data_IF_229406872165
#
_entry.id   IF_229406872165
#
_cell.length_a   1.000
_cell.length_b   1.000
_cell.length_c   1.000
_cell.angle_alpha   90.00
_cell.angle_beta   90.00
_cell.angle_gamma   90.00
#
_symmetry.space_group_name_H-M   'P 1'
#
loop_
_entity.id
_entity.type
_entity.pdbx_description
1 polymer ?
#
# COMPACT_ATOMS: atom_id res chain seq x y z
N UNK A 1 14.85 44.73 84.31
CA UNK A 1 15.67 44.62 83.28
C UNK A 1 15.50 43.31 82.71
N UNK A 2 14.68 43.40 81.84
CA UNK A 2 14.71 42.20 80.74
C UNK A 2 15.05 42.22 79.45
N UNK A 3 15.84 40.65 79.55
CA UNK A 3 16.74 40.33 78.56
C UNK A 3 16.01 40.28 77.45
N UNK A 4 16.33 40.87 76.46
CA UNK A 4 16.09 40.91 74.68
C UNK A 4 16.55 39.61 74.06
N UNK A 5 16.36 38.44 73.54
CA UNK A 5 16.86 37.04 73.33
C UNK A 5 15.85 37.49 71.54
N UNK A 6 15.95 37.91 70.89
CA UNK A 6 15.56 37.55 69.38
C UNK A 6 16.63 37.61 68.32
N UNK A 7 17.49 36.93 68.36
CA UNK A 7 18.52 36.56 66.91
C UNK A 7 17.53 35.34 66.23
N UNK A 8 17.34 35.19 65.63
CA UNK A 8 16.68 34.18 64.15
C UNK A 8 17.87 34.22 63.05
N UNK A 9 18.61 32.83 63.23
CA UNK A 9 19.66 32.79 62.30
C UNK A 9 19.50 33.13 60.56
N UNK A 10 20.36 33.20 60.34
CA UNK A 10 20.25 33.69 58.74
C UNK A 10 19.77 33.14 57.13
N UNK A 11 18.66 33.29 56.87
CA UNK A 11 18.08 31.75 55.19
C UNK A 11 19.27 31.94 54.80
N UNK A 12 19.74 30.64 54.64
CA UNK A 12 20.76 30.38 53.47
C UNK A 12 19.77 30.22 51.83
N UNK A 13 20.11 31.30 51.59
CA UNK A 13 19.59 30.60 49.99
C UNK A 13 19.83 29.51 49.19
N UNK A 14 18.70 28.86 48.95
CA UNK A 14 18.86 27.97 47.88
C UNK A 14 19.20 28.18 46.81
N UNK A 15 20.41 27.85 46.07
CA UNK A 15 19.98 28.29 44.39
C UNK A 15 19.17 27.88 43.89
N UNK A 16 18.52 28.67 43.20
CA UNK A 16 17.92 29.04 42.32
C UNK A 16 17.64 27.49 41.35
N UNK A 17 16.35 27.15 40.88
CA UNK A 17 16.47 25.36 40.21
C UNK A 17 17.24 26.17 38.65
N UNK A 18 18.33 25.22 38.38
CA UNK A 18 18.83 25.27 36.80
C UNK A 18 17.67 24.83 35.80
N UNK A 19 17.70 26.61 34.86
CA UNK A 19 16.69 26.48 34.17
C UNK A 19 16.66 25.20 33.20
N UNK A 20 15.77 24.69 33.18
CA UNK A 20 14.77 23.63 32.33
C UNK A 20 15.81 23.93 30.62
N UNK A 21 17.07 22.66 30.47
CA UNK A 21 17.03 23.22 28.95
C UNK A 21 15.56 23.04 28.08
N UNK A 22 16.12 24.63 27.42
CA UNK A 22 14.89 24.64 26.16
C UNK A 22 14.54 23.33 25.23
N UNK A 23 13.55 22.91 25.24
CA UNK A 23 12.84 21.73 24.37
C UNK A 23 13.16 22.03 22.92
N UNK A 24 13.86 21.01 22.30
CA UNK A 24 14.18 21.05 21.11
C UNK A 24 12.93 21.33 20.24
N UNK A 25 12.82 22.16 19.03
CA UNK A 25 11.26 22.74 17.95
C UNK A 25 10.75 21.43 17.72
N UNK A 26 9.61 20.66 17.39
CA UNK A 26 8.65 20.06 17.03
C UNK A 26 8.91 20.13 15.85
N UNK A 27 9.89 18.98 15.18
CA UNK A 27 9.78 18.68 13.35
C UNK A 27 8.21 18.43 12.99
N UNK A 28 8.06 19.18 11.76
CA UNK A 28 6.46 18.79 11.72
C UNK A 28 6.61 17.31 10.82
N UNK A 29 5.10 16.98 10.71
CA UNK A 29 4.98 15.52 10.23
C UNK A 29 5.83 15.73 8.98
N UNK A 30 5.24 16.79 8.32
CA UNK A 30 5.67 16.50 6.53
C UNK A 30 7.15 16.70 6.43
N UNK A 31 7.59 16.79 7.23
CA UNK A 31 9.60 17.53 7.04
C UNK A 31 10.19 16.46 7.88
N UNK A 32 9.34 15.60 9.23
CA UNK A 32 9.63 14.01 9.42
C UNK A 32 9.76 13.06 8.13
N UNK A 33 8.86 13.06 7.48
CA UNK A 33 8.10 12.05 6.60
C UNK A 33 9.37 12.05 5.36
N UNK A 34 9.52 13.44 4.83
CA UNK A 34 10.11 13.80 4.11
C UNK A 34 11.81 13.31 4.04
N UNK A 35 12.21 14.30 5.20
CA UNK A 35 13.79 13.55 6.01
C UNK A 35 13.55 11.67 5.42
N UNK A 36 13.18 10.53 6.42
CA UNK A 36 12.47 9.56 6.04
C UNK A 36 12.69 8.94 4.95
N UNK A 37 12.14 9.64 3.87
CA UNK A 37 11.98 8.99 2.51
C UNK A 37 12.99 9.68 1.49
N UNK A 38 13.68 10.62 1.94
CA UNK A 38 14.83 11.05 0.86
C UNK A 38 16.65 10.00 2.19
N UNK A 39 16.17 9.29 2.93
CA UNK A 39 17.44 8.50 3.44
C UNK A 39 17.37 7.04 3.10
N UNK A 40 16.14 6.78 2.96
CA UNK A 40 15.16 5.12 2.79
C UNK A 40 15.30 4.95 1.04
N UNK A 41 15.82 3.78 0.27
CA UNK A 41 15.98 3.70 -1.00
C UNK A 41 15.14 2.16 -1.29
N UNK A 42 14.91 1.87 -2.13
CA UNK A 42 14.27 1.06 -2.83
C UNK A 42 14.71 -0.15 -2.33
N UNK A 43 15.02 -1.09 -1.55
CA UNK A 43 15.37 -2.82 -1.86
C UNK A 43 15.95 -3.22 -3.01
N UNK A 44 17.29 -3.18 -3.35
CA UNK A 44 18.09 -3.63 -4.37
C UNK A 44 16.88 -5.12 -5.13
N UNK A 45 17.05 -5.40 -6.38
CA UNK A 45 16.73 -6.87 -7.00
C UNK A 45 15.27 -7.30 -7.24
N UNK A 46 14.65 -7.94 -7.60
CA UNK A 46 13.60 -8.21 -7.71
C UNK A 46 13.69 -9.52 -7.61
N UNK A 47 11.90 -10.49 -7.99
CA UNK A 47 11.86 -11.79 -8.19
C UNK A 47 10.87 -12.21 -9.37
N UNK A 48 10.78 -12.89 -10.03
CA UNK A 48 9.93 -13.32 -11.00
C UNK A 48 8.91 -14.44 -10.34
N UNK A 49 7.67 -13.80 -10.51
CA UNK A 49 6.47 -15.21 -9.50
C UNK A 49 5.86 -15.17 -10.86
N UNK A 50 4.90 -16.42 -10.79
CA UNK A 50 3.33 -16.11 -11.53
C UNK A 50 2.48 -15.25 -11.37
N UNK A 51 1.90 -14.34 -12.02
CA UNK A 51 0.88 -13.26 -12.01
C UNK A 51 -0.21 -14.00 -11.59
N UNK A 52 -0.83 -15.30 -11.25
CA UNK A 52 -1.76 -15.57 -10.90
C UNK A 52 -1.73 -15.31 -9.05
N UNK A 53 0.04 -15.81 -8.72
CA UNK A 53 -0.05 -15.26 -7.63
C UNK A 53 0.61 -13.70 -7.27
N UNK A 54 0.52 -13.03 -7.57
CA UNK A 54 1.09 -11.81 -7.78
C UNK A 54 0.55 -10.46 -6.78
N UNK A 55 -1.08 -10.92 -6.70
CA UNK A 55 -1.89 -10.04 -5.88
C UNK A 55 -0.83 -9.23 -4.45
N UNK A 56 -0.79 -7.40 -4.38
CA UNK A 56 -0.41 -7.32 -3.44
C UNK A 56 1.04 -7.36 -3.39
N UNK A 57 1.94 -7.76 -4.88
CA UNK A 57 3.48 -7.27 -4.80
C UNK A 57 3.50 -6.03 -5.71
N UNK A 58 4.68 -5.69 -5.75
CA UNK A 58 5.20 -4.36 -6.33
C UNK A 58 6.07 -4.74 -7.58
N UNK A 59 5.49 -4.25 -8.69
CA UNK A 59 6.46 -4.20 -10.02
C UNK A 59 7.71 -3.45 -10.17
N UNK A 60 8.58 -4.14 -10.65
CA UNK A 60 10.34 -3.85 -10.43
C UNK A 60 10.13 -3.28 -11.91
N UNK A 61 9.83 -3.98 -12.81
CA UNK A 61 9.34 -3.48 -14.39
C UNK A 61 8.14 -2.60 -14.76
N UNK A 62 8.19 -2.51 -15.80
CA UNK A 62 7.08 -1.65 -17.05
C UNK A 62 6.03 -3.24 -17.15
N UNK A 63 5.31 -3.52 -17.30
CA UNK A 63 4.53 -4.92 -17.85
C UNK A 63 4.02 -3.94 -19.81
N UNK A 64 4.78 -4.35 -20.61
CA UNK A 64 4.72 -3.63 -21.88
C UNK A 64 3.98 -4.98 -22.92
N UNK A 65 2.86 -4.72 -23.33
CA UNK A 65 1.85 -5.69 -23.98
C UNK A 65 2.55 -5.77 -25.60
N UNK A 66 2.48 -7.58 -25.65
CA UNK A 66 3.35 -8.02 -26.41
C UNK A 66 1.87 -8.46 -27.85
N UNK A 67 1.49 -7.71 -27.46
CA UNK A 67 -0.58 -8.03 -28.49
C UNK A 67 -0.93 -6.62 -28.54
N UNK A 68 -1.66 -6.75 -29.68
CA UNK A 68 -2.66 -5.98 -29.50
C UNK A 68 -4.35 -6.57 -29.16
N UNK A 69 -5.02 -5.49 -28.31
CA UNK A 69 -6.27 -5.70 -27.64
C UNK A 69 -7.58 -5.43 -28.12
N UNK A 70 -8.39 -5.74 -28.84
CA UNK A 70 -8.38 -7.19 -29.25
C UNK A 70 -7.46 -7.26 -30.28
N UNK A 71 -7.36 -8.55 -30.79
CA UNK A 71 -6.13 -8.75 -31.92
C UNK A 71 -6.08 -8.87 -33.11
N UNK A 72 -7.49 -8.53 -33.44
CA UNK A 72 -8.11 -8.00 -35.11
C UNK A 72 -9.70 -7.52 -34.73
N UNK A 73 -9.87 -6.69 -35.50
CA UNK A 73 -11.27 -6.37 -35.68
C UNK A 73 -12.47 -7.56 -35.35
N UNK A 74 -13.62 -7.04 -34.30
CA UNK A 74 -14.27 -8.13 -33.60
C UNK A 74 -15.55 -7.37 -33.72
N UNK A 75 -17.05 -7.67 -33.15
CA UNK A 75 -18.09 -7.23 -33.20
C UNK A 75 -18.21 -7.23 -31.76
N UNK A 76 -18.94 -5.91 -31.65
CA UNK A 76 -19.67 -5.90 -30.37
C UNK A 76 -20.75 -6.41 -29.81
N UNK A 77 -21.56 -6.53 -31.12
CA UNK A 77 -23.30 -7.14 -30.82
C UNK A 77 -23.20 -8.46 -31.50
N UNK A 78 -23.65 -9.06 -31.38
CA UNK A 78 -24.80 -10.59 -31.63
C UNK A 78 -25.23 -9.74 -33.27
N UNK A 79 -25.38 -10.42 -34.18
CA UNK A 79 -26.21 -9.61 -35.46
C UNK A 79 -25.84 -10.46 -36.62
N UNK A 80 -25.27 -9.54 -37.62
CA UNK A 80 -24.96 -9.93 -39.06
C UNK A 80 -24.05 -8.82 -39.52
N UNK A 81 -22.46 -9.15 -39.81
CA UNK A 81 -21.67 -8.64 -40.48
C UNK A 81 -21.61 -8.88 -41.96
N UNK A 82 -21.83 -7.09 -42.79
CA UNK A 82 -22.13 -7.42 -44.12
C UNK A 82 -21.35 -6.05 -44.86
N UNK A 83 -21.64 -5.95 -45.33
CA UNK A 83 -21.01 -4.39 -46.44
C UNK A 83 -22.37 -3.50 -46.19
N UNK A 84 -21.91 -2.37 -45.39
CA UNK A 84 -23.00 -1.06 -45.36
C UNK A 84 -23.61 -0.77 -46.60
N UNK A 85 -23.01 -0.44 -47.99
CA UNK A 85 -23.06 0.29 -49.16
C UNK A 85 -24.03 -0.89 -49.92
N UNK A 86 -24.04 -2.37 -49.19
CA UNK A 86 -24.99 -3.82 -50.25
C UNK A 86 -26.50 -3.61 -49.43
N UNK A 87 -26.99 -2.93 -48.00
CA UNK A 87 -28.16 -1.87 -47.51
C UNK A 87 -28.37 -0.84 -48.62
N UNK A 88 -29.36 -1.05 -49.23
CA UNK A 88 -29.65 0.48 -49.80
C UNK A 88 -30.46 1.13 -49.01
N UNK A 89 -31.56 0.03 -48.86
CA UNK A 89 -32.91 0.57 -47.80
C UNK A 89 -32.66 -0.49 -46.78
N UNK A 90 -33.88 0.11 -45.67
CA UNK A 90 -34.39 -0.74 -44.82
C UNK A 90 -35.49 -1.63 -45.20
N UNK A 91 -35.41 -3.22 -45.03
CA UNK A 91 -35.92 -3.97 -45.33
C UNK A 91 -35.31 -5.21 -46.79
N UNK A 92 -33.99 -4.35 -46.76
CA UNK A 92 -33.22 -5.12 -47.73
C UNK A 92 -32.59 -6.97 -47.55
N UNK A 93 -32.79 -7.70 -48.27
CA UNK A 93 -32.92 -8.81 -48.09
C UNK A 93 -31.67 -9.39 -48.28
N UNK A 94 -30.27 -9.99 -47.60
CA UNK A 94 -29.18 -10.42 -48.04
C UNK A 94 -29.31 -12.25 -48.00
N UNK A 95 -28.56 -12.73 -48.83
CA UNK A 95 -28.31 -14.36 -48.58
C UNK A 95 -27.45 -14.52 -47.11
N UNK A 96 -27.45 -15.19 -46.44
CA UNK A 96 -26.57 -15.66 -45.02
C UNK A 96 -25.62 -16.80 -45.50
N UNK A 97 -24.44 -16.33 -46.05
CA UNK A 97 -22.84 -17.27 -46.88
C UNK A 97 -22.61 -17.73 -45.84
N UNK A 98 -22.55 -17.70 -44.02
CA UNK A 98 -21.34 -18.08 -43.19
C UNK A 98 -21.90 -17.89 -41.77
N UNK A 99 -21.47 -18.73 -40.90
CA UNK A 99 -21.87 -18.56 -39.34
C UNK A 99 -20.32 -18.55 -38.25
N UNK A 100 -20.31 -17.29 -37.91
CA UNK A 100 -18.99 -16.78 -37.12
C UNK A 100 -19.20 -16.80 -35.75
N UNK A 101 -18.91 -17.96 -35.07
CA UNK A 101 -18.91 -17.40 -33.50
C UNK A 101 -17.44 -17.06 -32.81
N UNK A 102 -17.59 -16.57 -31.88
CA UNK A 102 -16.19 -16.13 -31.22
C UNK A 102 -15.14 -17.33 -31.12
N UNK A 103 -14.01 -17.02 -31.21
CA UNK A 103 -13.05 -17.88 -31.62
C UNK A 103 -12.71 -19.06 -32.82
N UNK A 104 -13.54 -18.33 -33.82
CA UNK A 104 -13.61 -18.52 -35.23
C UNK A 104 -13.15 -17.36 -36.24
N UNK A 105 -12.63 -17.68 -36.70
CA UNK A 105 -12.05 -16.75 -38.70
C UNK A 105 -13.19 -17.32 -39.67
N UNK A 106 -13.84 -16.54 -40.05
CA UNK A 106 -14.58 -16.15 -41.26
C UNK A 106 -14.16 -16.12 -42.10
N UNK A 107 -14.44 -16.83 -43.14
CA UNK A 107 -13.85 -16.46 -44.62
C UNK A 107 -14.55 -15.14 -45.40
N UNK A 108 -13.41 -14.57 -46.36
CA UNK A 108 -13.91 -13.11 -46.55
C UNK A 108 -15.58 -13.52 -47.00
N UNK A 109 -16.15 -11.95 -46.91
CA UNK A 109 -17.63 -11.75 -46.82
C UNK A 109 -17.84 -11.67 -48.86
N UNK A 110 -18.29 -11.83 -49.57
CA UNK A 110 -18.78 -11.22 -50.63
C UNK A 110 -19.43 -10.55 -50.59
N UNK A 111 -19.50 -9.54 -51.73
CA UNK A 111 -20.48 -8.87 -51.72
C UNK A 111 -22.26 -8.81 -52.29
N UNK A 112 -23.03 -8.52 -51.36
CA UNK A 112 -24.39 -8.62 -51.59
C UNK A 112 -24.37 -9.79 -50.98
N UNK A 113 -23.98 -10.18 -49.50
CA UNK A 113 -24.13 -11.30 -48.96
C UNK A 113 -23.83 -10.76 -47.07
N UNK A 114 -24.35 -11.56 -46.54
CA UNK A 114 -24.19 -11.14 -44.66
C UNK A 114 -23.49 -12.72 -44.11
N UNK A 115 -22.85 -12.37 -43.51
CA UNK A 115 -22.15 -13.48 -42.33
C UNK A 115 -23.24 -13.38 -41.10
N UNK A 116 -24.17 -14.54 -40.51
CA UNK A 116 -24.05 -14.45 -38.98
C UNK A 116 -23.10 -14.54 -37.62
N UNK A 117 -23.06 -12.99 -36.65
CA UNK A 117 -22.13 -13.01 -36.43
C UNK A 117 -22.23 -13.26 -34.85
N UNK A 118 -21.15 -13.38 -33.83
CA UNK A 118 -21.63 -13.38 -32.76
C UNK A 118 -20.61 -12.66 -31.74
N UNK A 119 -20.89 -11.93 -30.43
CA UNK A 119 -20.29 -10.66 -29.75
C UNK A 119 -18.60 -11.54 -29.37
N UNK A 120 -17.71 -10.68 -30.04
CA UNK A 120 -16.22 -11.40 -29.67
C UNK A 120 -15.66 -11.58 -30.91
N UNK A 121 -16.54 -12.10 -32.21
CA UNK A 121 -16.02 -12.90 -32.93
C UNK A 121 -15.57 -11.94 -33.93
N UNK A 122 -14.17 -12.37 -34.78
CA UNK A 122 -13.87 -11.42 -35.46
C UNK A 122 -14.52 -10.93 -37.33
N UNK A 123 -14.76 -10.02 -37.58
CA UNK A 123 -15.12 -9.18 -38.38
C UNK A 123 -14.48 -9.87 -39.55
N UNK A 124 -15.19 -10.91 -40.99
CA UNK A 124 -14.41 -11.10 -41.89
C UNK A 124 -14.18 -10.24 -43.07
N UNK A 125 -13.29 -10.19 -43.62
CA UNK A 125 -13.25 -9.68 -44.56
C UNK A 125 -13.93 -9.05 -45.60
N UNK A 126 -14.00 -8.04 -45.87
CA UNK A 126 -15.08 -7.32 -46.72
C UNK A 126 -16.09 -6.99 -45.91
N UNK A 127 -16.40 -7.51 -44.71
CA UNK A 127 -17.78 -6.95 -44.35
C UNK A 127 -17.42 -5.37 -43.88
N UNK A 128 -17.76 -4.47 -43.94
CA UNK A 128 -18.13 -2.81 -43.23
C UNK A 128 -18.87 -2.28 -42.09
N UNK A 129 -20.01 -3.24 -41.90
CA UNK A 129 -20.58 -3.28 -40.40
C UNK A 129 -21.06 -4.29 -40.03
N UNK A 130 -21.65 -3.98 -38.66
CA UNK A 130 -22.27 -5.05 -37.99
C UNK A 130 -23.78 -4.23 -38.19
N UNK A 131 -24.93 -5.40 -38.04
CA UNK A 131 -26.42 -5.03 -37.70
C UNK A 131 -27.03 -5.96 -36.45
N UNK A 132 -27.12 -5.57 -35.54
CA UNK A 132 -27.46 -6.26 -34.79
C UNK A 132 -28.91 -7.42 -34.72
N UNK A 133 -29.00 -8.21 -33.98
CA UNK A 133 -30.22 -9.04 -34.79
C UNK A 133 -31.63 -8.68 -34.33
N UNK A 134 -31.40 -7.18 -33.52
CA UNK A 134 -33.12 -6.89 -33.19
C UNK A 134 -33.47 -6.64 -34.22
N UNK A 135 -32.38 -5.55 -35.02
CA UNK A 135 -33.00 -5.11 -36.30
C UNK A 135 -33.07 -6.23 -37.87
N UNK A 136 -33.07 -7.11 -37.45
CA UNK A 136 -32.55 -7.69 -38.97
C UNK A 136 -34.35 -9.05 -38.58
N UNK A 137 -33.84 -10.02 -39.56
CA UNK A 137 -35.08 -10.87 -39.84
C UNK A 137 -34.24 -11.92 -40.60
N UNK A 138 -34.78 -13.34 -40.02
CA UNK A 138 -34.07 -14.41 -40.52
C UNK A 138 -34.98 -14.82 -41.31
N UNK A 139 -34.63 -15.30 -42.76
CA UNK A 139 -35.63 -15.50 -43.17
C UNK A 139 -34.79 -17.09 -44.03
N UNK A 140 -35.84 -17.99 -44.18
CA UNK A 140 -35.70 -19.16 -44.93
C UNK A 140 -35.92 -18.79 -46.70
N UNK A 141 -35.22 -19.14 -47.57
CA UNK A 141 -35.40 -19.17 -48.66
C UNK A 141 -36.38 -19.87 -49.63
N UNK A 142 -37.45 -20.64 -50.10
CA UNK A 142 -38.16 -21.24 -50.79
C UNK A 142 -36.63 -22.86 -50.79
N UNK A 143 -35.73 -22.36 -51.46
CA UNK A 143 -34.44 -23.60 -51.62
C UNK A 143 -33.89 -23.89 -50.68
N UNK A 144 -34.78 -23.60 -49.37
CA UNK A 144 -34.25 -24.04 -47.84
C UNK A 144 -32.86 -22.89 -47.38
N UNK A 145 -31.94 -21.98 -48.35
CA UNK A 145 -31.37 -20.88 -47.55
C UNK A 145 -31.38 -20.18 -47.05
N UNK A 146 -30.95 -19.82 -45.91
CA UNK A 146 -30.98 -18.80 -44.98
C UNK A 146 -30.78 -17.70 -45.70
N UNK A 147 -31.63 -16.61 -44.91
CA UNK A 147 -31.46 -15.54 -45.57
C UNK A 147 -31.49 -14.46 -44.36
N UNK A 148 -31.44 -12.83 -44.63
CA UNK A 148 -31.70 -12.05 -43.49
C UNK A 148 -32.38 -11.31 -44.21
N UNK A 149 -33.53 -10.08 -43.84
CA UNK A 149 -33.97 -8.82 -43.72
C UNK A 149 -33.42 -7.98 -42.89
N UNK A 150 -32.60 -7.20 -43.25
CA UNK A 150 -31.88 -6.20 -43.04
C UNK A 150 -33.19 -4.51 -42.65
N UNK A 151 -33.40 -4.34 -41.47
CA UNK A 151 -34.57 -3.51 -41.15
C UNK A 151 -34.01 -2.27 -40.35
N UNK A 152 -32.43 -1.79 -40.71
CA UNK A 152 -31.91 -0.57 -40.10
C UNK A 152 -31.06 -0.63 -41.56
N UNK A 153 -30.60 1.07 -41.62
CA UNK A 153 -29.56 1.32 -42.91
C UNK A 153 -28.01 1.32 -41.88
N UNK A 154 -27.01 0.79 -42.10
CA UNK A 154 -26.02 0.52 -41.43
C UNK A 154 -25.07 1.68 -41.96
N UNK A 155 -24.36 2.41 -40.78
CA UNK A 155 -22.91 2.76 -41.57
C UNK A 155 -21.91 2.13 -41.50
N UNK A 156 -20.64 2.26 -42.16
CA UNK A 156 -19.28 2.18 -42.46
C UNK A 156 -18.95 1.94 -40.61
N UNK A 157 -18.26 0.94 -40.27
CA UNK A 157 -17.50 0.80 -38.86
C UNK A 157 -18.56 0.54 -37.65
N UNK A 158 -19.88 0.12 -37.80
CA UNK A 158 -21.39 0.32 -37.10
C UNK A 158 -20.30 -1.07 -36.26
N UNK A 159 -21.07 -0.60 -34.80
CA UNK A 159 -20.59 -2.12 -33.83
C UNK A 159 -19.64 -2.91 -34.23
N UNK A 160 -18.29 -2.47 -35.05
CA UNK A 160 -17.17 -3.19 -35.52
C UNK A 160 -16.04 -2.45 -33.75
N UNK A 161 -15.45 -3.32 -32.62
CA UNK A 161 -14.52 -2.85 -32.37
C UNK A 161 -13.02 -2.73 -33.75
N UNK A 162 -12.52 -2.00 -33.33
CA UNK A 162 -11.00 -1.92 -34.18
C UNK A 162 -9.64 -3.05 -32.97
N UNK A 163 -8.91 -3.24 -34.17
CA UNK A 163 -8.04 -4.07 -33.19
C UNK A 163 -6.81 -2.68 -32.62
N UNK A 164 -6.56 -3.25 -31.58
CA UNK A 164 -6.15 -2.93 -30.34
C UNK A 164 -6.28 -1.50 -29.77
N UNK A 165 -8.04 -1.46 -29.88
CA UNK A 165 -8.87 -0.14 -29.37
C UNK A 165 -8.49 -0.50 -27.89
N UNK A 166 -8.37 -1.19 -27.24
CA UNK A 166 -8.34 -1.56 -25.78
C UNK A 166 -6.75 -1.42 -25.31
N UNK A 167 -6.27 -1.66 -26.01
CA UNK A 167 -4.37 -1.88 -25.83
C UNK A 167 -4.06 -2.06 -27.12
N UNK A 168 -2.78 -1.39 -27.58
CA UNK A 168 -2.02 -1.21 -28.88
C UNK A 168 -0.99 -2.38 -28.00
N UNK A 169 -0.31 -2.82 -29.37
CA UNK A 169 1.03 -3.59 -29.00
C UNK A 169 1.91 -2.65 -28.62
N UNK A 170 2.94 -2.63 -27.52
CA UNK A 170 3.93 -2.16 -27.41
C UNK A 170 3.93 -1.33 -26.77
N UNK A 171 2.38 -0.64 -26.25
CA UNK A 171 1.94 -0.08 -24.75
C UNK A 171 2.53 -0.26 -24.00
N UNK A 172 2.86 0.55 -22.73
CA UNK A 172 3.03 0.33 -21.07
C UNK A 172 1.69 0.09 -20.52
N UNK A 173 0.66 -1.29 -19.89
CA UNK A 173 -0.11 -1.72 -19.49
C UNK A 173 -0.23 -1.17 -18.15
N UNK A 174 1.08 -1.40 -17.61
CA UNK A 174 1.61 -1.17 -16.09
C UNK A 174 2.87 -0.79 -15.44
N UNK A 175 3.15 0.17 -14.61
CA UNK A 175 3.96 0.84 -14.84
C UNK A 175 5.27 0.34 -13.50
N UNK A 176 6.18 0.51 -13.57
CA UNK A 176 7.02 -0.44 -12.71
C UNK A 176 6.45 0.82 -10.91
N UNK A 177 6.87 -0.19 -9.81
CA UNK A 177 6.51 0.56 -8.47
C UNK A 177 4.71 0.43 -8.65
N UNK A 178 4.78 0.08 -9.53
CA UNK A 178 2.68 -0.04 -9.48
C UNK A 178 2.48 -0.91 -8.36
N UNK A 179 1.80 -0.92 -7.65
CA UNK A 179 1.06 -2.19 -6.42
C UNK A 179 0.17 -2.92 -7.17
N UNK A 180 0.00 -4.29 -7.51
CA UNK A 180 -0.66 -5.13 -7.87
C UNK A 180 -2.07 -5.29 -7.21
N UNK A 181 -3.04 -4.91 -7.84
CA UNK A 181 -4.74 -5.18 -7.41
C UNK A 181 -4.99 -6.26 -8.26
N UNK A 182 -6.36 -6.62 -8.03
CA UNK A 182 -7.23 -7.45 -8.96
C UNK A 182 -6.91 -7.05 -10.45
N UNK A 183 -7.89 -5.90 -10.60
CA UNK A 183 -7.79 -5.35 -11.76
C UNK A 183 -6.52 -5.46 -12.65
N UNK A 184 -5.12 -4.96 -12.02
CA UNK A 184 -4.17 -5.07 -12.69
C UNK A 184 -3.45 -6.86 -12.98
N UNK A 185 -3.90 -7.42 -12.22
CA UNK A 185 -3.48 -8.99 -12.81
C UNK A 185 -4.55 -9.15 -13.96
N UNK A 186 -6.01 -8.96 -13.59
CA UNK A 186 -6.40 -9.18 -15.01
C UNK A 186 -6.16 -8.37 -16.02
N UNK A 187 -5.25 -7.34 -16.15
CA UNK A 187 -5.09 -6.57 -17.18
C UNK A 187 -4.09 -7.11 -17.50
N UNK A 188 -2.76 -7.76 -17.10
CA UNK A 188 -1.44 -8.48 -17.21
C UNK A 188 -1.83 -9.41 -17.70
N UNK A 189 -2.60 -10.35 -17.31
CA UNK A 189 -3.03 -11.46 -17.90
C UNK A 189 -3.88 -11.07 -19.15
N UNK A 190 -4.46 -10.17 -19.51
CA UNK A 190 -5.43 -10.05 -20.82
C UNK A 190 -4.44 -9.76 -22.07
N UNK A 191 -2.84 -8.96 -21.46
CA UNK A 191 -1.55 -8.82 -22.77
C UNK A 191 -0.77 -10.13 -22.27
N UNK A 192 -1.63 -11.40 -22.34
CA UNK A 192 -0.55 -12.69 -21.97
C UNK A 192 0.91 -12.77 -21.26
N UNK A 193 0.88 -11.68 -20.30
CA UNK A 193 1.88 -11.40 -18.97
C UNK A 193 1.65 -12.93 -17.74
N UNK A 194 2.59 -13.97 -18.41
CA UNK A 194 2.15 -15.10 -17.61
C UNK A 194 2.90 -14.88 -16.20
N UNK A 195 3.82 -14.09 -15.80
CA UNK A 195 4.83 -14.03 -15.07
C UNK A 195 5.32 -13.02 -14.64
N UNK A 196 5.40 -11.50 -13.68
CA UNK A 196 6.14 -10.50 -13.44
C UNK A 196 6.98 -10.59 -12.72
N UNK A 197 7.62 -9.85 -12.87
CA UNK A 197 8.96 -8.77 -12.59
C UNK A 197 8.41 -8.17 -11.35
N UNK A 198 8.73 -8.89 -10.01
CA UNK A 198 8.17 -8.06 -8.55
C UNK A 198 9.49 -7.59 -7.61
N UNK A 199 9.55 -6.55 -6.98
CA UNK A 199 9.74 -6.09 -6.42
C UNK A 199 10.15 -6.96 -4.71
N UNK A 200 11.50 -7.29 -4.17
CA UNK A 200 11.32 -8.18 -2.96
C UNK A 200 10.52 -7.73 -1.81
N UNK A 201 9.58 -8.53 -1.02
CA UNK A 201 9.13 -8.36 0.35
C UNK A 201 10.53 -7.42 1.18
N UNK A 202 10.03 -6.43 1.64
CA UNK A 202 10.76 -6.13 2.99
C UNK A 202 10.49 -6.90 4.57
N UNK A 203 11.79 -7.77 4.82
CA UNK A 203 11.96 -8.31 5.73
C UNK A 203 11.92 -7.66 7.13
N UNK A 204 11.11 -7.99 8.00
CA UNK A 204 10.98 -6.73 9.17
C UNK A 204 11.00 -7.39 10.64
N UNK A 205 11.91 -7.12 11.83
CA UNK A 205 12.03 -7.66 12.96
C UNK A 205 11.27 -6.99 13.93
N UNK A 206 9.97 -7.53 14.06
CA UNK A 206 8.90 -6.49 15.38
C UNK A 206 9.59 -7.60 16.95
N UNK A 207 9.71 -6.26 18.01
CA UNK A 207 9.70 -6.89 18.99
C UNK A 207 9.18 -5.24 19.81
N UNK A 208 8.68 -6.35 20.69
CA UNK A 208 8.60 -4.96 22.26
C UNK A 208 9.31 -4.72 23.48
N UNK A 209 9.19 -4.00 24.10
CA UNK A 209 10.41 -3.70 25.47
C UNK A 209 9.17 -3.51 26.29
N UNK A 210 9.44 -3.82 27.69
CA UNK A 210 8.54 -2.93 28.89
C UNK A 210 7.98 -4.21 29.86
N UNK A 211 8.99 -3.91 30.70
CA UNK A 211 8.72 -5.40 31.81
C UNK A 211 7.08 -5.14 32.23
N UNK A 212 6.16 -4.54 31.98
CA UNK A 212 4.98 -4.32 32.21
C UNK A 212 3.95 -4.97 31.26
N UNK A 213 4.86 -5.43 29.77
CA UNK A 213 4.22 -6.29 29.16
C UNK A 213 3.85 -7.57 29.64
N UNK A 214 2.80 -8.13 29.46
CA UNK A 214 2.43 -9.55 29.44
C UNK A 214 1.80 -10.04 27.64
N UNK A 215 2.03 -11.29 27.42
CA UNK A 215 1.30 -11.49 26.08
C UNK A 215 -0.14 -12.70 26.58
N UNK A 216 -0.98 -11.87 25.56
CA UNK A 216 -2.26 -12.56 26.15
C UNK A 216 -2.24 -13.75 25.55
N UNK A 217 -2.53 -14.83 26.90
CA UNK A 217 -2.75 -16.48 26.94
C UNK A 217 -1.47 -16.49 27.87
N UNK A 218 -0.81 -15.88 27.98
CA UNK A 218 0.65 -16.58 29.48
C UNK A 218 0.02 -16.32 30.34
N UNK A 219 -1.04 -15.35 31.23
CA UNK A 219 -1.54 -14.88 32.23
C UNK A 219 -3.15 -14.66 31.90
N UNK A 220 -3.84 -15.28 32.82
CA UNK A 220 -5.19 -15.30 33.00
C UNK A 220 -5.33 -13.99 33.56
N UNK A 221 -6.88 -13.44 32.89
CA UNK A 221 -7.28 -11.69 33.66
C UNK A 221 -7.70 -11.62 34.87
N UNK A 222 -8.20 -12.13 35.48
CA UNK A 222 -7.49 -12.42 37.19
C UNK A 222 -6.58 -12.61 37.63
N UNK A 223 -5.18 -13.34 36.95
CA UNK A 223 -4.24 -13.37 37.76
C UNK A 223 -3.34 -12.18 37.05
N UNK A 224 -3.42 -11.31 36.51
CA UNK A 224 -2.86 -10.00 36.05
C UNK A 224 -1.49 -9.61 37.10
N UNK A 225 -0.78 -9.32 37.16
CA UNK A 225 0.28 -8.41 37.91
C UNK A 225 -0.33 -7.45 38.21
N UNK A 226 -0.15 -6.77 39.31
CA UNK A 226 -0.49 -5.30 39.31
C UNK A 226 0.46 -4.23 38.74
N UNK A 227 -0.22 -3.50 37.58
CA UNK A 227 0.64 -2.81 36.72
C UNK A 227 0.93 -3.72 35.49
N UNK A 228 0.67 -4.86 35.27
CA UNK A 228 0.81 -5.25 33.95
C UNK A 228 -0.10 -5.15 33.20
N UNK A 229 0.32 -4.57 32.00
CA UNK A 229 -0.69 -4.75 30.74
C UNK A 229 -0.46 -6.07 29.44
N UNK A 230 -1.38 -5.85 29.02
CA UNK A 230 -1.34 -7.02 27.60
C UNK A 230 -0.76 -6.17 26.71
N UNK A 231 0.26 -7.01 26.05
CA UNK A 231 0.67 -6.49 24.48
C UNK A 231 -0.05 -6.33 23.21
N UNK A 232 -0.45 -5.44 23.02
CA UNK A 232 -1.79 -5.21 22.01
C UNK A 232 -1.22 -4.69 20.99
N UNK A 233 -0.34 -3.69 21.34
CA UNK A 233 0.93 -3.36 19.87
C UNK A 233 1.11 -4.33 18.80
N UNK A 234 2.00 -5.33 19.79
CA UNK A 234 2.78 -6.63 18.65
C UNK A 234 1.68 -7.13 17.87
N UNK A 235 -0.13 -7.42 18.23
CA UNK A 235 -0.73 -8.02 17.47
C UNK A 235 -1.20 -6.86 16.43
N UNK A 236 -1.25 -5.74 16.70
CA UNK A 236 -1.58 -4.72 15.55
C UNK A 236 -0.56 -4.49 14.76
N UNK A 237 0.55 -4.37 14.94
CA UNK A 237 1.63 -3.89 14.30
C UNK A 237 2.16 -4.93 13.67
N UNK A 238 2.25 -5.98 13.87
CA UNK A 238 2.39 -7.64 13.27
C UNK A 238 0.94 -7.86 11.99
N UNK A 239 0.09 -7.39 12.62
CA UNK A 239 -1.04 -7.59 11.42
C UNK A 239 -0.88 -6.20 10.34
N UNK A 240 -0.57 -4.94 10.75
CA UNK A 240 0.01 -4.35 9.73
C UNK A 240 0.84 -4.18 8.48
N UNK A 241 1.97 -5.01 9.16
CA UNK A 241 3.03 -5.36 8.31
C UNK A 241 2.73 -6.47 7.43
N UNK A 242 1.74 -7.29 7.60
CA UNK A 242 1.44 -8.23 6.70
C UNK A 242 0.58 -7.84 5.68
N UNK A 243 -0.05 -6.67 6.28
CA UNK A 243 -1.01 -5.88 5.32
C UNK A 243 -0.78 -5.40 4.18
N UNK A 244 0.49 -4.95 4.60
CA UNK A 244 1.87 -4.48 3.52
C UNK A 244 2.26 -5.78 2.51
N UNK A 245 2.47 -6.66 3.05
CA UNK A 245 2.96 -7.74 2.53
C UNK A 245 4.36 -7.54 2.82
N UNK A 246 4.66 -7.25 3.95
CA UNK A 246 6.17 -7.72 4.91
C UNK A 246 6.25 -9.38 4.90
N UNK A 247 7.43 -9.78 4.99
CA UNK A 247 7.63 -10.96 5.84
C UNK A 247 8.15 -10.09 7.10
N UNK A 248 7.63 -10.91 8.40
CA UNK A 248 7.68 -10.37 9.52
C UNK A 248 8.03 -11.54 10.53
N UNK A 249 9.13 -11.62 11.36
CA UNK A 249 10.00 -12.17 11.94
C UNK A 249 9.59 -11.20 13.70
N UNK A 250 8.82 -12.19 14.48
CA UNK A 250 8.77 -11.85 16.13
C UNK A 250 9.62 -12.19 17.05
N UNK A 251 10.41 -11.29 17.45
CA UNK A 251 11.23 -11.59 18.10
C UNK A 251 10.56 -11.55 19.90
N UNK A 252 9.32 -11.22 19.93
CA UNK A 252 8.69 -11.25 21.35
C UNK A 252 8.81 -10.03 22.12
N UNK A 253 8.44 -9.89 22.97
CA UNK A 253 8.69 -9.23 24.34
C UNK A 253 10.30 -9.20 24.73
N UNK A 254 11.51 -8.35 24.61
CA UNK A 254 12.40 -8.22 24.78
C UNK A 254 12.41 -8.04 26.08
N UNK A 255 13.40 -8.16 27.45
CA UNK A 255 13.83 -8.14 28.53
C UNK A 255 14.30 -6.57 28.54
N UNK A 256 13.92 -5.72 29.39
CA UNK A 256 14.20 -4.43 29.54
C UNK A 256 15.83 -4.37 30.23
N UNK A 257 16.73 -4.39 29.29
CA UNK A 257 18.19 -5.09 29.54
C UNK A 257 19.07 -4.11 28.44
N UNK A 258 19.96 -3.95 28.59
CA UNK A 258 21.04 -3.39 27.87
C UNK A 258 21.76 -4.49 26.91
N UNK A 259 21.71 -4.96 27.67
CA UNK A 259 22.48 -7.00 27.27
C UNK A 259 21.19 -7.54 26.00
N UNK A 260 20.46 -7.57 26.41
CA UNK A 260 19.08 -8.32 25.83
C UNK A 260 19.01 -7.83 24.71
N UNK A 261 19.00 -6.15 24.83
CA UNK A 261 17.97 -5.37 23.73
C UNK A 261 19.36 -5.38 22.75
N UNK A 262 20.82 -5.20 22.55
CA UNK A 262 21.58 -5.28 21.89
C UNK A 262 22.06 -6.79 21.26
N UNK A 263 21.73 -7.61 22.13
CA UNK A 263 21.87 -8.88 21.59
C UNK A 263 20.74 -8.99 20.34
N UNK A 264 19.42 -8.59 20.73
CA UNK A 264 18.17 -8.71 19.59
C UNK A 264 18.62 -8.11 18.56
N UNK A 265 19.15 -6.57 18.51
CA UNK A 265 19.19 -6.14 17.26
C UNK A 265 20.29 -6.79 16.37
N UNK A 266 21.19 -7.07 17.14
CA UNK A 266 22.76 -7.75 16.22
C UNK A 266 22.07 -8.81 15.55
N UNK A 267 20.96 -9.73 16.09
CA UNK A 267 20.25 -10.73 15.39
C UNK A 267 19.25 -10.53 14.13
N UNK A 268 18.46 -9.51 14.59
CA UNK A 268 17.67 -8.78 13.70
C UNK A 268 18.37 -7.80 12.54
N UNK A 269 18.96 -7.39 12.77
CA UNK A 269 19.98 -6.55 12.10
C UNK A 269 20.31 -7.50 10.62
N UNK A 270 20.90 -8.67 11.17
CA UNK A 270 21.78 -9.89 10.23
C UNK A 270 20.90 -10.07 9.46
N UNK A 271 19.55 -10.04 8.86
CA UNK A 271 18.61 -10.76 8.59
C UNK A 271 17.52 -10.02 7.72
N UNK A 272 17.22 -8.66 8.23
CA UNK A 272 16.40 -8.02 8.10
C UNK A 272 16.61 -6.55 7.57
N UNK A 273 15.91 -5.96 6.90
CA UNK A 273 15.63 -4.78 6.30
C UNK A 273 15.23 -3.64 6.88
N UNK A 274 14.63 -3.91 7.98
CA UNK A 274 13.65 -2.54 9.01
C UNK A 274 13.29 -3.51 10.13
N UNK A 275 14.23 -2.98 11.49
CA UNK A 275 13.61 -3.50 12.92
C UNK A 275 12.67 -2.30 13.27
N UNK A 276 11.11 -2.67 13.72
CA UNK A 276 10.48 -2.15 14.53
C UNK A 276 10.10 -2.39 15.74
N UNK A 277 9.73 -1.42 16.47
CA UNK A 277 9.32 -1.40 17.83
C UNK A 277 8.42 -0.67 18.63
N UNK A 278 7.65 -1.47 19.05
CA UNK A 278 6.77 -0.13 20.16
C UNK A 278 7.54 -0.02 21.82
N UNK A 279 7.18 1.08 22.27
CA UNK A 279 7.70 0.95 23.46
C UNK A 279 9.36 1.53 23.49
N UNK A 280 9.85 2.10 24.53
CA UNK A 280 11.06 2.03 24.52
C UNK A 280 11.90 3.42 23.60
N UNK A 281 10.96 3.98 23.46
CA UNK A 281 11.17 5.69 22.78
C UNK A 281 10.92 6.67 23.47
N UNK A 282 10.65 6.68 25.12
CA UNK A 282 10.55 7.90 25.65
C UNK A 282 12.05 8.32 26.27
N UNK A 283 12.15 9.82 26.63
CA UNK A 283 12.89 9.93 27.71
C UNK A 283 13.23 9.70 28.77
N UNK A 284 12.89 8.75 29.11
CA UNK A 284 13.00 8.26 31.00
C UNK A 284 14.31 7.79 31.08
N UNK A 285 14.63 7.98 32.03
CA UNK A 285 15.98 7.02 32.71
C UNK A 285 15.99 5.56 32.75
N UNK A 286 15.04 4.64 32.39
CA UNK A 286 15.18 3.42 32.59
C UNK A 286 14.81 2.92 31.17
N UNK A 287 15.41 3.99 29.80
CA UNK A 287 15.18 3.65 28.65
C UNK A 287 16.11 3.17 28.53
N UNK A 288 16.44 1.62 27.85
CA UNK A 288 17.46 0.50 27.59
C UNK A 288 17.82 0.77 25.86
N UNK A 289 16.80 1.00 25.49
CA UNK A 289 16.57 0.90 23.57
C UNK A 289 17.41 2.04 23.10
N UNK A 290 17.44 3.37 23.90
CA UNK A 290 18.31 4.14 23.01
C UNK A 290 19.84 3.64 23.05
N UNK A 291 20.49 3.26 24.54
CA UNK A 291 21.91 3.21 24.04
C UNK A 291 22.69 2.09 23.72
N UNK A 292 21.55 1.31 23.80
CA UNK A 292 21.41 -0.16 22.75
C UNK A 292 21.52 0.22 20.92
N UNK A 293 20.86 1.23 20.74
CA UNK A 293 20.81 1.03 19.24
C UNK A 293 21.79 1.94 18.92
N UNK A 294 22.55 3.10 20.05
CA UNK A 294 23.46 4.10 19.79
C UNK A 294 25.04 3.11 19.76
N UNK A 295 25.04 2.19 20.32
CA UNK A 295 25.83 0.79 20.22
C UNK A 295 26.68 0.17 19.49
N UNK A 296 24.66 0.12 18.79
CA UNK A 296 24.69 -1.07 17.71
C UNK A 296 24.71 -0.46 16.37
N UNK A 297 24.79 0.76 16.24
CA UNK A 297 24.30 1.66 15.02
C UNK A 297 23.98 3.29 15.09
N UNK A 298 23.48 4.02 14.78
CA UNK A 298 22.69 5.28 15.12
C UNK A 298 21.79 5.83 15.12
N UNK A 299 20.24 6.43 15.96
CA UNK A 299 19.25 7.15 16.48
C UNK A 299 19.61 8.28 16.34
N UNK A 300 18.58 8.24 15.60
CA UNK A 300 17.90 9.91 15.99
C UNK A 300 16.58 10.16 16.71
N UNK A 301 16.38 11.02 18.06
CA UNK A 301 15.43 10.85 17.91
C UNK A 301 14.37 12.16 17.64
N UNK A 302 13.05 12.00 17.19
CA UNK A 302 12.31 13.41 16.88
C UNK A 302 11.29 13.18 17.72
N UNK A 303 10.91 14.71 18.11
CA UNK A 303 9.67 15.37 18.67
C UNK A 303 8.72 15.74 17.77
N UNK A 304 7.56 15.05 16.65
CA UNK A 304 6.97 15.36 16.06
C UNK A 304 5.95 16.45 16.90
N UNK A 305 5.44 17.50 15.81
CA UNK A 305 4.18 18.02 15.69
C UNK A 305 2.76 17.47 15.45
N UNK A 306 2.69 16.26 16.09
CA UNK A 306 1.29 15.53 15.58
C UNK A 306 0.88 15.33 17.20
N UNK A 307 -0.61 15.00 17.02
CA UNK A 307 -1.33 14.56 18.40
C UNK A 307 -2.41 13.25 17.50
N UNK A 308 -2.35 11.96 18.06
CA UNK A 308 -1.45 11.55 19.29
C UNK A 308 -0.32 11.09 18.57
N UNK A 309 0.88 11.06 19.03
CA UNK A 309 2.48 10.40 18.47
C UNK A 309 3.41 11.48 18.11
N UNK A 310 3.63 11.89 19.71
CA UNK A 310 5.05 12.46 19.50
C UNK A 310 6.17 12.09 19.31
N UNK A 311 6.65 11.26 19.94
CA UNK A 311 7.91 10.85 19.96
C UNK A 311 7.95 9.63 18.68
N UNK A 312 8.92 9.80 18.15
CA UNK A 312 9.77 8.87 16.77
C UNK A 312 11.08 8.76 17.25
N UNK A 313 11.71 7.41 17.32
CA UNK A 313 13.01 7.05 16.74
C UNK A 313 13.15 6.30 15.93
N UNK A 314 14.74 7.19 15.19
CA UNK A 314 14.71 6.75 13.81
C UNK A 314 15.91 6.43 13.67
N UNK A 315 16.83 5.19 12.88
CA UNK A 315 18.17 5.26 12.40
C UNK A 315 18.35 4.08 11.77
N UNK A 316 19.68 3.73 12.09
CA UNK A 316 20.09 2.25 11.52
C UNK A 316 20.65 1.28 12.87
N UNK A 317 21.10 -0.13 12.20
CA UNK A 317 22.21 -0.60 13.43
C UNK A 317 22.88 -1.98 12.45
N UNK A 318 24.06 -1.64 12.41
CA UNK A 318 25.06 -2.15 11.79
C UNK A 318 24.98 -3.45 11.55
N UNK A 319 24.36 -4.07 10.13
CA UNK A 319 25.15 -5.92 10.33
C UNK A 319 25.74 -6.50 10.21
N UNK A 320 25.78 -7.45 10.95
CA UNK A 320 27.20 -8.21 11.25
C UNK A 320 28.17 -8.37 10.59
N UNK A 321 29.41 -8.47 10.48
CA UNK A 321 30.38 -8.63 9.28
C UNK A 321 30.62 -10.08 9.08
N UNK A 322 30.11 -10.54 7.89
CA UNK A 322 30.88 -11.82 7.68
C UNK A 322 31.76 -12.30 8.28
N UNK A 323 32.22 -13.92 8.35
CA UNK A 323 33.37 -14.28 8.94
C UNK A 323 34.69 -14.47 7.83
N UNK A 324 35.51 -13.39 8.16
CA UNK A 324 36.57 -13.32 6.74
C UNK A 324 36.01 -11.98 6.39
N UNK A 325 35.55 -11.02 6.22
CA UNK A 325 35.37 -9.26 5.99
C UNK A 325 35.90 -8.51 6.31
N UNK A 326 36.91 -8.08 5.99
CA UNK A 326 37.35 -6.56 6.72
C UNK A 326 36.47 -5.47 6.75
N UNK A 327 36.83 -4.64 7.80
CA UNK A 327 35.80 -4.00 8.20
C UNK A 327 36.52 -2.59 7.01
N UNK A 328 34.81 -2.02 6.57
CA UNK A 328 35.74 -1.38 5.36
C UNK A 328 36.65 0.03 6.36
N UNK A 329 37.27 0.48 5.04
CA UNK A 329 38.03 1.64 5.63
C UNK A 329 37.13 3.11 5.32
N UNK A 330 36.92 3.61 6.79
CA UNK A 330 36.75 4.98 7.01
C UNK A 330 35.15 5.54 6.44
N UNK A 331 34.44 4.49 6.10
CA UNK A 331 32.71 5.28 6.22
C UNK A 331 31.94 4.81 7.83
N UNK A 332 31.55 5.39 8.48
CA UNK A 332 30.75 4.40 9.58
C UNK A 332 29.45 4.96 8.91
N UNK A 333 28.81 5.34 7.61
CA UNK A 333 28.11 5.98 7.43
C UNK A 333 27.03 4.92 6.23
N UNK A 334 27.84 3.77 6.12
CA UNK A 334 27.24 2.48 4.59
C UNK A 334 26.20 1.80 5.24
N UNK A 335 25.19 2.94 4.44
CA UNK A 335 23.66 2.45 4.88
C UNK A 335 23.40 0.82 3.85
N UNK A 336 24.21 0.75 3.06
CA UNK A 336 23.68 -0.59 2.49
C UNK A 336 24.20 -1.88 3.69
N UNK A 337 25.08 -1.77 4.60
CA UNK A 337 25.37 -2.57 5.17
C UNK A 337 24.53 -2.00 6.67
N UNK A 338 23.52 -1.89 6.90
CA UNK A 338 22.66 -1.92 7.78
C UNK A 338 21.36 -2.21 7.90
N UNK A 339 20.79 -2.28 9.11
CA UNK A 339 18.61 -2.11 8.78
C UNK A 339 18.54 -1.30 9.43
N UNK A 340 17.59 -0.92 8.73
CA UNK A 340 16.98 0.42 9.38
C UNK A 340 16.24 0.03 10.72
N UNK A 341 15.85 1.21 11.19
CA UNK A 341 15.54 1.21 12.68
C UNK A 341 14.39 2.23 12.95
N UNK A 342 13.44 1.95 13.97
CA UNK A 342 11.97 2.65 13.87
C UNK A 342 11.38 1.97 15.77
N UNK A 343 11.42 3.07 15.65
CA UNK A 343 10.47 2.85 17.32
C UNK A 343 9.54 3.60 17.63
N UNK A 344 8.34 2.97 18.06
CA UNK A 344 6.90 3.44 17.82
C UNK A 344 6.99 4.21 19.37
N UNK A 345 5.62 4.72 19.36
CA UNK A 345 5.33 5.16 21.24
C UNK A 345 4.74 3.70 21.62
N UNK A 346 4.67 3.77 22.80
CA UNK A 346 4.08 2.59 23.90
C UNK A 346 2.28 2.57 23.70
N UNK A 347 2.00 3.81 23.49
CA UNK A 347 0.50 4.30 23.56
C UNK A 347 -0.09 3.41 21.95
N UNK A 348 -1.13 2.50 22.26
CA UNK A 348 -1.64 1.82 21.02
C UNK A 348 -2.08 2.93 19.88
N UNK A 349 -3.02 4.13 20.03
CA UNK A 349 -3.52 4.81 19.11
C UNK A 349 -2.34 5.64 18.54
N UNK A 350 -1.52 6.05 19.62
CA UNK A 350 0.11 6.92 18.98
C UNK A 350 0.96 5.58 18.16
N UNK A 351 0.92 4.84 18.11
CA UNK A 351 1.49 3.67 17.65
C UNK A 351 0.96 3.64 16.29
N UNK A 352 -0.05 3.30 16.51
CA UNK A 352 -1.03 2.92 15.00
C UNK A 352 -0.95 4.27 13.93
N UNK A 353 -1.42 5.42 14.86
CA UNK A 353 -1.12 6.74 13.57
C UNK A 353 0.05 6.86 13.32
N UNK A 354 1.15 6.63 14.26
CA UNK A 354 2.69 7.03 13.35
C UNK A 354 3.03 6.10 12.64
N UNK A 355 2.27 4.82 12.46
CA UNK A 355 2.94 3.92 11.70
C UNK A 355 2.53 3.51 10.26
N UNK A 356 1.00 4.25 10.22
CA UNK A 356 0.32 4.71 9.44
C UNK A 356 0.78 6.03 8.38
N UNK A 357 1.38 6.95 9.20
CA UNK A 357 2.01 7.95 8.32
C UNK A 357 3.21 8.31 8.39
N UNK A 358 4.47 7.63 9.17
CA UNK A 358 5.52 7.79 8.74
C UNK A 358 6.00 5.96 8.93
N UNK A 359 6.08 5.02 9.12
CA UNK A 359 6.42 3.31 8.81
C UNK A 359 5.29 3.17 7.54
N UNK A 360 4.70 3.04 7.39
CA UNK A 360 3.68 2.68 5.68
C UNK A 360 4.64 3.02 4.90
N UNK A 361 4.89 4.63 4.43
CA UNK A 361 5.45 5.36 3.53
C UNK A 361 6.86 4.51 3.29
N UNK A 362 7.48 4.43 4.51
CA UNK A 362 9.46 4.09 4.65
C UNK A 362 8.95 2.48 3.85
N UNK A 363 7.98 1.59 4.50
CA UNK A 363 8.28 0.32 4.03
C UNK A 363 7.54 0.41 2.43
N UNK A 364 6.35 1.27 1.61
CA UNK A 364 6.14 1.75 0.63
C UNK A 364 7.30 1.93 -0.68
N UNK A 365 8.00 2.52 0.14
CA UNK A 365 9.53 3.14 -0.51
C UNK A 365 10.31 2.21 -0.50
N UNK A 366 10.68 1.23 0.67
CA UNK A 366 11.53 -0.27 0.71
C UNK A 366 10.90 -0.64 -0.56
N UNK A 367 9.64 -1.11 -0.95
CA UNK A 367 8.86 -1.79 -1.90
C UNK A 367 9.27 -1.64 -3.64
N UNK A 368 9.44 -0.14 -2.92
CA UNK A 368 9.30 0.72 -4.80
C UNK A 368 8.11 0.65 -5.23
N UNK A 369 7.71 1.27 -4.55
CA UNK A 369 6.18 1.72 -5.07
C UNK A 369 6.43 3.76 -4.86
N UNK A 370 5.71 4.01 -6.03
CA UNK A 370 5.92 5.40 -6.71
C UNK A 370 4.61 6.23 -5.55
N UNK A 371 3.86 5.84 -5.60
CA UNK A 371 2.83 6.50 -4.44
C UNK A 371 2.96 6.19 -3.33
N UNK A 372 3.21 7.05 -2.41
CA UNK A 372 3.73 6.62 -1.01
C UNK A 372 2.32 7.06 -0.68
N UNK A 373 1.77 8.25 -0.96
CA UNK A 373 0.52 9.06 -0.34
C UNK A 373 -0.42 8.35 0.67
N UNK A 374 -1.32 8.71 1.51
CA UNK A 374 -2.47 7.65 2.20
C UNK A 374 -3.38 8.80 1.48
N UNK A 375 -3.99 7.82 0.47
CA UNK A 375 -5.58 8.11 0.52
C UNK A 375 -6.29 9.32 1.71
N UNK A 376 -6.78 10.49 1.24
CA UNK A 376 -7.53 11.03 1.55
C UNK A 376 -8.64 12.24 0.90
N UNK A 377 -9.70 12.08 1.84
CA UNK A 377 -11.02 12.79 1.21
C UNK A 377 -11.27 13.86 2.18
N UNK A 378 -11.84 15.00 1.62
CA UNK A 378 -12.09 16.09 2.56
C UNK A 378 -13.90 15.63 2.66
N UNK A 379 -14.43 16.02 4.23
CA UNK A 379 -15.43 15.70 4.67
C UNK A 379 -15.55 16.39 5.61
N UNK A 380 -16.69 17.26 5.65
CA UNK A 380 -17.69 18.49 6.52
C UNK A 380 -17.84 17.47 7.74
N UNK A 381 -17.18 18.21 9.06
CA UNK A 381 -17.01 18.16 10.39
C UNK A 381 -18.47 18.13 10.70
N UNK A 382 -19.27 17.05 11.34
CA UNK A 382 -20.33 17.13 12.35
C UNK A 382 -20.27 17.20 13.27
N UNK A 383 -19.13 17.90 13.92
CA UNK A 383 -18.80 18.44 15.47
C UNK A 383 -18.31 19.69 15.76
N UNK A 384 -18.21 20.20 16.83
CA UNK A 384 -17.03 21.60 16.71
C UNK A 384 -15.70 21.26 17.62
N UNK A 385 -14.73 21.62 17.30
CA UNK A 385 -13.63 21.84 18.13
C UNK A 385 -12.66 22.85 18.52
N UNK A 386 -13.66 22.88 19.53
CA UNK A 386 -13.30 24.79 19.68
C UNK A 386 -11.87 24.69 20.48
N UNK A 387 -10.83 23.49 20.42
CA UNK A 387 -9.53 24.11 20.93
C UNK A 387 -8.51 23.13 20.35
N UNK A 388 -8.19 24.43 19.29
CA UNK A 388 -6.89 23.59 18.74
C UNK A 388 -5.61 23.53 19.15
N UNK A 389 -4.78 22.51 19.04
CA UNK A 389 -3.05 22.19 19.11
C UNK A 389 -2.82 23.04 18.37
N UNK A 390 -1.41 23.37 18.88
CA UNK A 390 -0.25 23.26 18.18
C UNK A 390 0.21 22.81 16.95
N UNK A 391 0.30 21.24 17.54
CA UNK A 391 0.41 20.23 16.81
C UNK A 391 -0.51 19.72 15.82
N UNK A 392 -0.53 19.35 14.87
CA UNK A 392 -1.64 18.38 13.72
C UNK A 392 -2.22 17.57 14.83
N UNK A 393 -3.50 17.56 14.43
CA UNK A 393 -4.04 16.28 15.14
C UNK A 393 -4.98 15.53 14.28
N UNK A 394 -4.96 14.31 14.83
CA UNK A 394 -5.67 13.52 14.37
C UNK A 394 -6.93 12.71 15.15
N UNK A 395 -8.38 12.76 14.63
CA UNK A 395 -9.04 12.30 15.91
C UNK A 395 -9.97 11.04 15.32
N UNK A 396 -10.31 10.52 15.85
CA UNK A 396 -11.16 9.45 15.31
C UNK A 396 -12.62 9.68 15.16
N UNK A 397 -12.72 9.39 13.54
CA UNK A 397 -14.76 9.71 13.51
C UNK A 397 -15.09 8.49 12.56
N UNK A 398 -16.67 9.12 12.32
CA UNK A 398 -16.78 7.79 11.95
C UNK A 398 -17.67 8.75 10.83
N UNK A 399 -18.46 8.18 9.42
CA UNK A 399 -18.99 8.67 8.67
C UNK A 399 -20.40 8.17 9.06
N UNK A 400 -21.24 9.76 9.47
CA UNK A 400 -22.86 9.29 9.67
C UNK A 400 -23.26 9.27 8.35
N UNK A 401 -24.35 8.81 8.33
CA UNK A 401 -25.48 8.43 7.01
C UNK A 401 -25.35 9.74 6.14
N UNK A 402 -25.25 10.95 6.34
CA UNK A 402 -25.27 12.37 5.87
C UNK A 402 -23.93 12.54 5.15
N UNK A 403 -23.19 11.52 5.02
CA UNK A 403 -21.67 11.93 5.03
C UNK A 403 -21.37 13.16 5.37
N UNK A 404 -21.11 12.89 7.03
CA UNK A 404 -20.23 13.93 7.76
C UNK A 404 -19.94 13.43 8.39
N UNK A 405 -18.65 14.05 8.85
CA UNK A 405 -17.42 13.61 10.08
C UNK A 405 -18.63 13.49 11.36
N UNK A 406 -18.66 12.11 12.30
CA UNK A 406 -19.14 12.06 13.64
C UNK A 406 -18.06 11.67 14.54
N UNK A 407 -17.21 12.56 15.38
CA UNK A 407 -16.39 12.60 16.43
C UNK A 407 -16.64 10.74 17.33
N UNK A 408 -16.17 10.10 17.30
CA UNK A 408 -15.72 8.83 18.22
C UNK A 408 -15.74 9.39 19.85
N UNK A 409 -16.47 9.05 19.86
CA UNK A 409 -16.68 9.20 21.83
C UNK A 409 -15.89 9.02 22.34
N UNK A 410 -14.85 7.80 22.66
CA UNK A 410 -13.83 7.87 22.93
C UNK A 410 -12.32 8.36 22.20
N UNK A 411 -11.79 8.94 22.62
CA UNK A 411 -10.30 10.14 21.92
C UNK A 411 -9.36 9.27 22.81
N UNK A 412 -9.19 8.61 23.76
CA UNK A 412 -8.15 8.20 24.14
C UNK A 412 -7.01 7.11 23.84
N UNK A 413 -6.11 8.07 23.95
CA UNK A 413 -4.78 7.25 23.07
C UNK A 413 -4.24 5.70 23.56
N UNK A 414 -4.80 5.43 25.10
CA UNK A 414 -4.34 4.00 25.01
C UNK A 414 -5.21 2.74 24.67
N UNK A 415 -5.88 2.63 24.32
CA UNK A 415 -6.65 1.95 23.49
C UNK A 415 -7.18 1.74 21.58
N UNK A 416 -7.22 1.28 21.12
CA UNK A 416 -7.77 1.14 19.67
C UNK A 416 -8.71 0.56 20.02
N UNK A 417 -10.26 1.28 19.98
CA UNK A 417 -11.80 1.10 20.55
C UNK A 417 -12.62 1.58 18.54
N UNK A 418 -12.08 1.81 18.10
CA UNK A 418 -12.52 2.08 16.75
C UNK A 418 -11.96 1.82 15.47
#
# INVERSE_FOLDING_TARGET
>A
MPVDMNTSPPRTDAPAPAARPARAPLLSLDDALARLLATVQPLPGHETISTFDALGRVLSNDVVSLIDVPPGDNTSMDGYALRAADVVEPGTVLPVSQRIPAGVVGQPLLPGSAARIFTGAQIPAGATAVVMQEHCEAITAPDGSTQVRVNSQPTDGQWIRRRGEDVARASVVLQAGHKLTAQSLGLAASVGAAHLDVAHRPRVALFSTGDELVMPGAVAPDHMPPGAIYNSNRYTLRALLQGLGCEVTDFGIVPDRLDATRATLREAAAEHDLILTSGGVSVGEEDHLRPAVLAEGRLDLWSIGMKPGKPLAFGSVRRPLDVGEAAPDGSEDDVSRSAWFIGLPGNPVSSYVTFLLLVRPVLLRLQGVVDLAPRSYTVRAGFDWPRGDVRREFVRVRLGADGRAELFHNQSAGVLTS
#
